data_IF_901018335743
#
_entry.id   IF_901018335743
#
_cell.length_a   1.000
_cell.length_b   1.000
_cell.length_c   1.000
_cell.angle_alpha   90.00
_cell.angle_beta   90.00
_cell.angle_gamma   90.00
#
_symmetry.space_group_name_H-M   'P 1'
#
loop_
_entity.id
_entity.type
_entity.pdbx_description
1 polymer ?
#
# COMPACT_ATOMS: atom_id res chain seq x y z
N UNK A 1 -32.27 11.94 -6.04
CA UNK A 1 -32.88 11.33 -7.72
C UNK A 1 -32.17 9.74 -6.97
N UNK A 2 -32.80 8.84 -7.53
CA UNK A 2 -32.97 7.36 -7.55
C UNK A 2 -32.71 6.28 -8.73
N UNK A 3 -32.08 6.20 -9.39
CA UNK A 3 -31.70 4.74 -10.13
C UNK A 3 -31.79 3.81 -9.68
N UNK A 4 -32.79 2.68 -9.14
CA UNK A 4 -32.84 1.34 -8.97
C UNK A 4 -33.16 -0.25 -9.64
N UNK A 5 -32.71 -0.81 -10.00
CA UNK A 5 -33.35 -2.08 -10.20
C UNK A 5 -33.44 -2.97 -9.91
N UNK A 6 -34.39 -3.99 -10.18
CA UNK A 6 -34.34 -5.75 -9.22
C UNK A 6 -33.43 -6.46 -10.13
N UNK A 7 -33.29 -7.47 -9.25
CA UNK A 7 -32.50 -8.42 -10.03
C UNK A 7 -33.10 -8.91 -10.23
N UNK A 8 -32.73 -9.18 -11.81
CA UNK A 8 -34.16 -10.39 -12.77
C UNK A 8 -33.73 -11.38 -12.50
N UNK A 9 -35.39 -12.09 -12.87
CA UNK A 9 -35.16 -13.28 -11.94
C UNK A 9 -34.54 -13.83 -10.03
N UNK A 10 -34.27 -12.91 -9.79
CA UNK A 10 -33.19 -13.39 -8.45
C UNK A 10 -33.70 -11.82 -7.21
N UNK A 11 -32.87 -12.13 -6.56
CA UNK A 11 -32.57 -11.09 -5.24
C UNK A 11 -31.47 -10.33 -5.28
N UNK A 12 -32.09 -8.71 -4.99
CA UNK A 12 -31.14 -7.75 -4.37
C UNK A 12 -31.36 -6.75 -6.08
N UNK A 13 -30.59 -5.92 -6.12
CA UNK A 13 -30.55 -4.60 -6.78
C UNK A 13 -29.36 -4.06 -6.79
N UNK A 14 -29.43 -3.25 -8.20
CA UNK A 14 -28.33 -1.86 -8.67
C UNK A 14 -28.93 -0.68 -7.97
N UNK A 15 -28.03 0.15 -7.97
CA UNK A 15 -28.26 1.98 -7.44
C UNK A 15 -27.25 2.39 -7.76
N UNK A 16 -27.77 3.56 -8.17
CA UNK A 16 -27.39 4.70 -8.36
C UNK A 16 -28.05 5.97 -7.57
N UNK A 17 -27.33 6.57 -6.71
CA UNK A 17 -28.39 8.03 -6.07
C UNK A 17 -27.68 8.58 -5.87
N UNK A 18 -28.46 9.98 -5.96
CA UNK A 18 -27.89 11.71 -5.83
C UNK A 18 -28.81 11.91 -4.91
N UNK A 19 -28.52 12.57 -3.74
CA UNK A 19 -28.67 13.10 -2.25
C UNK A 19 -28.30 14.27 -2.34
N UNK A 20 -29.13 15.15 -2.36
CA UNK A 20 -28.83 16.67 -2.73
C UNK A 20 -29.46 17.87 -1.66
N UNK A 21 -29.55 17.07 -0.48
CA UNK A 21 -29.98 17.29 0.73
C UNK A 21 -28.49 18.38 1.45
N UNK A 22 -28.75 19.59 1.61
CA UNK A 22 -27.68 20.66 2.40
C UNK A 22 -27.68 19.92 2.99
N UNK A 23 -25.83 20.52 2.69
CA UNK A 23 -24.55 19.78 3.86
C UNK A 23 -24.93 18.82 4.18
N UNK A 24 -25.30 17.97 3.67
CA UNK A 24 -25.30 16.27 3.16
C UNK A 24 -25.33 15.37 1.85
N UNK A 25 -24.83 16.38 1.06
CA UNK A 25 -25.00 15.69 -0.56
C UNK A 25 -24.28 14.70 -0.51
N UNK A 26 -24.46 13.50 -1.23
CA UNK A 26 -24.03 11.90 -1.91
C UNK A 26 -24.30 11.60 -2.83
N UNK A 27 -22.99 11.16 -3.79
CA UNK A 27 -23.34 10.25 -4.55
C UNK A 27 -22.93 8.74 -4.26
N UNK A 28 -24.20 7.73 -4.12
CA UNK A 28 -24.07 6.33 -3.61
C UNK A 28 -24.28 5.53 -4.89
N UNK A 29 -22.72 4.73 -5.07
CA UNK A 29 -23.33 3.32 -5.96
C UNK A 29 -22.87 2.10 -5.47
N UNK A 30 -24.17 1.21 -5.66
CA UNK A 30 -24.21 -0.38 -5.16
C UNK A 30 -24.07 -0.79 -6.55
N UNK A 31 -23.52 -2.06 -6.31
CA UNK A 31 -23.38 -2.95 -7.05
C UNK A 31 -23.38 -4.21 -6.49
N UNK A 32 -24.68 -5.30 -6.89
CA UNK A 32 -25.25 -6.46 -6.41
C UNK A 32 -23.82 -7.44 -6.62
N UNK A 33 -23.17 -7.62 -7.78
CA UNK A 33 -21.81 -8.95 -7.63
C UNK A 33 -20.82 -8.37 -8.22
N UNK A 34 -20.52 -7.63 -9.16
CA UNK A 34 -19.69 -7.37 -9.86
C UNK A 34 -19.94 -5.87 -10.18
N UNK A 35 -18.58 -5.27 -10.31
CA UNK A 35 -18.55 -3.49 -10.44
C UNK A 35 -17.31 -3.78 -11.37
N UNK A 36 -17.32 -3.28 -12.58
CA UNK A 36 -16.26 -3.15 -13.88
C UNK A 36 -16.06 -1.46 -14.15
N UNK A 37 -14.81 -0.64 -14.36
CA UNK A 37 -14.52 0.57 -14.71
C UNK A 37 -13.47 0.52 -15.34
N UNK A 38 -13.67 0.70 -16.44
CA UNK A 38 -12.48 0.83 -17.31
C UNK A 38 -12.83 2.24 -17.79
N UNK A 39 -11.41 2.88 -18.16
CA UNK A 39 -11.47 3.93 -18.40
C UNK A 39 -10.26 4.33 -19.68
N UNK A 40 -10.41 4.23 -21.07
CA UNK A 40 -9.54 4.46 -22.17
C UNK A 40 -8.69 5.57 -22.35
N UNK A 41 -8.76 6.12 -21.48
CA UNK A 41 -7.09 7.70 -21.27
C UNK A 41 -6.86 7.72 -19.91
N UNK A 42 -7.56 8.97 -19.40
CA UNK A 42 -7.46 8.84 -17.99
C UNK A 42 -8.16 9.14 -17.12
N UNK A 43 -7.81 8.87 -15.80
CA UNK A 43 -8.81 8.29 -14.34
C UNK A 43 -7.79 9.71 -13.86
N UNK A 44 -8.31 10.69 -13.10
CA UNK A 44 -8.54 11.58 -12.07
C UNK A 44 -9.12 10.92 -10.91
N UNK A 45 -8.83 11.07 -9.67
CA UNK A 45 -9.22 11.19 -8.35
C UNK A 45 -9.20 12.12 -7.34
N UNK A 46 -9.75 13.40 -6.84
CA UNK A 46 -8.95 14.12 -5.92
C UNK A 46 -10.45 13.87 -4.60
N UNK A 47 -9.38 13.59 -3.60
CA UNK A 47 -10.12 13.64 -2.39
C UNK A 47 -9.67 14.68 -1.12
N UNK A 48 -10.41 15.93 -0.79
CA UNK A 48 -10.14 16.84 -0.52
C UNK A 48 -10.07 16.74 1.13
N UNK A 49 -10.99 15.39 1.95
CA UNK A 49 -10.54 15.47 3.38
C UNK A 49 -10.31 13.96 3.19
N UNK A 50 -10.80 12.75 3.14
CA UNK A 50 -10.60 11.47 3.85
C UNK A 50 -11.25 10.30 2.65
N UNK A 51 -10.16 9.27 2.31
CA UNK A 51 -10.53 8.30 1.21
C UNK A 51 -10.17 7.07 2.32
N UNK A 52 -11.33 6.33 2.47
CA UNK A 52 -11.38 4.79 3.01
C UNK A 52 -11.33 3.59 1.98
N UNK A 53 -10.65 2.97 1.72
CA UNK A 53 -11.07 1.60 1.21
C UNK A 53 -10.99 0.31 2.16
N UNK A 54 -11.60 -0.86 1.84
CA UNK A 54 -11.57 -2.04 2.54
C UNK A 54 -11.73 -3.10 1.14
N UNK A 55 -10.92 -3.99 1.36
CA UNK A 55 -11.30 -5.52 0.45
C UNK A 55 -10.79 -6.07 1.30
N UNK A 56 -12.33 -7.01 0.98
CA UNK A 56 -12.92 -8.56 2.01
C UNK A 56 -11.32 -9.82 1.66
N UNK A 57 -11.15 -9.62 0.49
CA UNK A 57 -10.05 -10.89 0.18
C UNK A 57 -8.89 -10.16 -0.31
N UNK A 58 -8.96 -10.25 -1.99
CA UNK A 58 -7.53 -10.11 -2.25
C UNK A 58 -7.50 -8.48 -3.43
N UNK A 59 -6.28 -7.91 -3.07
CA UNK A 59 -6.01 -6.76 -4.04
C UNK A 59 -4.72 -7.06 -5.06
N UNK A 60 -5.29 -6.66 -6.21
CA UNK A 60 -3.99 -6.39 -7.31
C UNK A 60 -3.80 -5.42 -7.72
N UNK A 61 -2.82 -4.61 -7.96
CA UNK A 61 -2.19 -3.58 -8.44
C UNK A 61 -1.28 -3.69 -9.62
N UNK A 62 -1.27 -3.20 -10.85
CA UNK A 62 -0.35 -3.82 -11.85
C UNK A 62 -0.17 -1.66 -12.17
N UNK A 63 1.29 -1.60 -11.91
CA UNK A 63 0.93 -0.06 -12.77
C UNK A 63 2.34 -0.26 -13.71
N UNK A 64 2.45 -0.13 -14.49
CA UNK A 64 3.42 -0.68 -15.91
C UNK A 64 4.56 0.30 -16.22
N UNK A 65 4.64 1.16 -15.56
CA UNK A 65 5.55 2.88 -15.61
C UNK A 65 5.72 3.15 -14.45
N UNK A 66 5.61 4.06 -14.24
CA UNK A 66 5.74 4.55 -12.63
C UNK A 66 4.39 4.70 -11.90
N UNK A 67 5.17 4.26 -10.56
CA UNK A 67 4.18 4.65 -9.55
C UNK A 67 4.96 5.92 -8.60
N UNK A 68 4.63 6.98 -8.50
CA UNK A 68 4.84 8.08 -7.31
C UNK A 68 4.08 8.06 -6.21
N UNK A 69 4.55 7.47 -5.08
CA UNK A 69 3.71 8.20 -3.60
C UNK A 69 4.53 8.87 -2.74
N UNK A 70 3.94 10.38 -2.18
CA UNK A 70 4.12 11.09 -1.53
C UNK A 70 3.00 11.35 -0.47
N UNK A 71 3.92 11.04 0.91
CA UNK A 71 3.11 10.89 2.01
C UNK A 71 3.74 12.34 2.66
N UNK A 72 2.98 12.87 3.30
CA UNK A 72 2.83 14.64 4.15
C UNK A 72 3.36 14.59 5.34
N UNK A 73 2.94 13.03 6.08
CA UNK A 73 3.08 12.86 7.70
C UNK A 73 3.84 11.50 8.20
N UNK A 74 2.96 10.52 7.70
CA UNK A 74 2.81 9.18 8.22
C UNK A 74 2.68 8.11 7.12
N UNK A 75 3.23 6.97 6.93
CA UNK A 75 3.12 5.90 6.69
C UNK A 75 2.99 4.56 7.41
N UNK A 76 2.38 3.54 7.82
CA UNK A 76 2.30 2.75 8.72
C UNK A 76 1.74 1.61 7.69
N UNK A 77 2.36 0.57 8.19
CA UNK A 77 2.20 -0.91 7.65
C UNK A 77 2.45 -2.03 8.06
N UNK A 78 0.91 -2.71 8.05
CA UNK A 78 0.93 -3.97 9.03
C UNK A 78 1.10 -5.11 7.91
N UNK A 79 1.90 -6.05 7.92
CA UNK A 79 1.95 -7.21 7.15
C UNK A 79 2.06 -8.65 8.03
N UNK A 80 1.07 -9.46 8.34
CA UNK A 80 0.14 -10.44 8.87
C UNK A 80 1.33 -11.74 8.81
N UNK A 81 1.78 -11.81 7.91
CA UNK A 81 2.29 -13.02 7.22
C UNK A 81 4.19 -12.61 6.67
N UNK A 82 3.70 -12.64 5.42
CA UNK A 82 5.27 -12.04 4.89
C UNK A 82 4.95 -10.68 4.10
N UNK A 83 6.17 -10.31 3.90
CA UNK A 83 6.56 -9.32 2.98
C UNK A 83 7.48 -9.85 1.96
N UNK A 84 7.16 -9.86 0.66
CA UNK A 84 8.33 -9.91 -0.35
C UNK A 84 8.81 -9.27 -1.09
N UNK A 85 9.85 -8.20 -1.18
CA UNK A 85 10.32 -7.26 -2.22
C UNK A 85 11.53 -7.40 -3.38
N UNK A 86 11.50 -7.13 -4.68
CA UNK A 86 12.12 -7.36 -5.48
C UNK A 86 12.45 -6.42 -6.05
N UNK A 87 13.69 -5.90 -6.39
CA UNK A 87 13.95 -4.84 -6.86
C UNK A 87 15.10 -5.58 -8.05
N UNK A 88 14.61 -4.77 -9.74
CA UNK A 88 15.42 -5.29 -10.46
C UNK A 88 16.64 -4.16 -11.02
N UNK A 89 16.74 -3.00 -10.38
CA UNK A 89 18.16 -2.43 -10.61
C UNK A 89 18.63 -2.03 -9.06
N UNK A 90 17.99 -0.42 -8.63
CA UNK A 90 18.98 -0.05 -7.05
C UNK A 90 17.92 0.06 -6.18
N UNK A 91 17.95 -0.17 -4.87
CA UNK A 91 17.58 0.28 -4.05
C UNK A 91 18.17 1.38 -3.13
N UNK A 92 17.25 2.81 -2.89
CA UNK A 92 17.99 3.77 -2.63
C UNK A 92 16.85 4.38 -0.92
N UNK A 93 17.68 3.87 0.09
CA UNK A 93 17.05 4.44 1.45
C UNK A 93 17.41 5.44 2.04
N UNK A 94 17.10 6.73 2.18
CA UNK A 94 17.37 7.59 2.84
C UNK A 94 16.92 8.22 4.44
N UNK A 95 17.06 7.78 5.21
CA UNK A 95 16.72 8.18 6.77
C UNK A 95 16.84 9.08 7.14
N UNK A 96 16.34 10.32 7.55
CA UNK A 96 16.84 11.62 7.90
C UNK A 96 16.70 11.45 9.60
N UNK A 97 16.54 10.91 10.31
CA UNK A 97 16.60 10.31 12.03
C UNK A 97 17.37 9.13 12.37
N UNK A 98 16.03 8.12 12.56
CA UNK A 98 16.43 6.82 12.91
C UNK A 98 16.39 5.37 12.19
N UNK A 99 16.99 4.33 11.90
CA UNK A 99 16.55 3.32 11.51
C UNK A 99 16.76 2.42 12.23
N UNK A 100 15.34 1.41 12.90
CA UNK A 100 15.97 0.84 14.20
C UNK A 100 15.50 -0.86 13.06
N UNK A 101 16.06 -1.45 13.16
CA UNK A 101 15.48 -2.78 12.68
C UNK A 101 15.66 -3.85 13.98
N UNK A 102 14.54 -4.50 14.12
CA UNK A 102 14.45 -5.58 15.25
C UNK A 102 13.69 -7.62 14.52
N UNK A 103 15.09 -8.27 14.30
CA UNK A 103 14.53 -9.33 13.82
C UNK A 103 14.68 -10.58 14.77
N UNK A 104 13.60 -11.06 14.81
CA UNK A 104 13.21 -12.52 15.93
C UNK A 104 14.00 -13.34 16.00
N UNK A 105 14.03 -13.69 14.70
CA UNK A 105 15.41 -15.21 14.43
C UNK A 105 16.52 -14.89 13.64
N UNK A 106 16.12 -14.97 12.48
CA UNK A 106 17.34 -14.57 11.79
C UNK A 106 17.69 -13.44 10.58
N UNK A 107 18.89 -12.59 10.66
CA UNK A 107 18.92 -11.59 9.72
C UNK A 107 20.18 -12.48 9.01
N UNK A 108 20.05 -12.80 7.60
CA UNK A 108 20.74 -12.81 6.25
C UNK A 108 21.29 -12.25 5.33
N UNK A 109 22.28 -11.78 4.81
CA UNK A 109 22.81 -10.66 4.33
C UNK A 109 23.65 -11.09 3.13
N UNK A 110 23.82 -11.44 2.09
CA UNK A 110 24.93 -11.44 1.06
C UNK A 110 24.85 -10.95 0.04
N UNK A 111 26.29 -10.09 -0.47
CA UNK A 111 26.74 -9.04 -0.68
C UNK A 111 27.79 -9.35 -1.99
N UNK A 112 27.56 -9.37 -3.73
CA UNK A 112 27.88 -10.13 -4.66
C UNK A 112 29.61 -9.74 -4.51
N UNK A 113 29.06 -8.28 -4.50
CA UNK A 113 30.70 -7.52 -4.64
C UNK A 113 31.38 -6.44 -3.17
N UNK A 114 30.98 -5.73 -3.22
CA UNK A 114 31.35 -5.26 -2.16
C UNK A 114 30.71 -4.31 -1.05
N UNK A 115 30.84 -4.62 0.23
CA UNK A 115 30.04 -4.27 1.41
C UNK A 115 30.82 -3.12 1.90
N UNK A 116 30.10 -2.14 2.24
CA UNK A 116 31.06 -1.00 2.80
C UNK A 116 29.79 -0.46 4.02
N UNK A 117 30.82 -0.17 5.06
CA UNK A 117 29.90 1.09 6.45
C UNK A 117 30.66 1.78 6.72
N UNK A 118 30.10 3.02 6.79
CA UNK A 118 30.71 4.07 7.23
C UNK A 118 30.03 4.21 8.58
N UNK A 119 30.37 5.12 9.83
CA UNK A 119 29.89 5.25 11.06
C UNK A 119 30.24 6.44 11.26
N UNK A 120 30.15 7.80 11.27
CA UNK A 120 30.35 8.88 11.80
C UNK A 120 30.76 9.19 13.22
N UNK A 121 30.48 8.46 13.82
CA UNK A 121 30.01 8.46 15.34
C UNK A 121 30.65 7.04 15.96
N UNK A 122 29.98 6.22 16.87
CA UNK A 122 30.46 5.19 17.78
C UNK A 122 29.57 3.98 16.79
N UNK A 123 30.51 2.77 16.59
CA UNK A 123 30.02 1.42 15.81
C UNK A 123 30.25 1.12 16.78
N UNK A 124 29.16 0.36 18.03
CA UNK A 124 28.84 -1.35 19.13
C UNK A 124 28.46 -2.16 18.33
N UNK A 125 29.53 -3.29 18.39
CA UNK A 125 29.15 -4.42 17.63
C UNK A 125 28.99 -5.69 18.87
N UNK A 126 27.70 -6.26 19.67
CA UNK A 126 28.16 -7.14 20.74
C UNK A 126 27.18 -8.42 20.21
N UNK A 127 28.41 -9.75 20.07
CA UNK A 127 27.54 -10.86 19.99
C UNK A 127 27.71 -11.84 20.90
N UNK A 128 26.56 -12.28 21.69
CA UNK A 128 26.49 -13.05 22.20
C UNK A 128 26.90 -14.69 22.40
N UNK A 129 26.97 -15.22 21.35
CA UNK A 129 27.74 -16.21 21.43
C UNK A 129 29.14 -16.66 20.14
N UNK A 130 28.83 -16.39 19.19
CA UNK A 130 30.33 -16.46 18.31
C UNK A 130 30.16 -15.01 17.12
N UNK A 131 31.21 -14.47 16.95
CA UNK A 131 31.73 -13.83 15.88
C UNK A 131 33.00 -14.30 15.10
N UNK A 132 32.65 -15.05 13.94
CA UNK A 132 33.95 -14.97 13.15
C UNK A 132 33.77 -14.45 12.34
N UNK A 133 35.24 -14.02 11.80
CA UNK A 133 36.19 -13.59 10.64
C UNK A 133 36.65 -14.42 9.76
N UNK A 134 36.39 -14.55 8.37
CA UNK A 134 37.07 -15.01 7.75
C UNK A 134 38.15 -14.09 6.96
#
# INVERSE_FOLDING_TARGET
MTIRSKTYKGSGFNELKFDDATGKEQVYIHAQKNMNTEVLNNRTTDVINNHAEKIGNNQAITVTNNQIQNIGVNQIQTVGVNQVETVGSNQIIKVGSNQVEKVGIIRALTVGVAYQTTVGGIMNTSVALLQSHR
#
